data_IF_284667879457
#
_entry.id   IF_284667879457
#
_cell.length_a   1.000
_cell.length_b   1.000
_cell.length_c   1.000
_cell.angle_alpha   90.00
_cell.angle_beta   90.00
_cell.angle_gamma   90.00
#
_symmetry.space_group_name_H-M   'P 1'
#
loop_
_entity.id
_entity.type
_entity.pdbx_description
1 polymer ?
#
# COMPACT_ATOMS: atom_id res chain seq x y z
N UNK A 1 11.93 -11.38 9.99
CA UNK A 1 10.64 -12.33 9.93
C UNK A 1 9.55 -12.75 10.02
N UNK A 2 10.25 -13.87 11.37
CA UNK A 2 9.64 -15.38 11.59
C UNK A 2 8.18 -15.50 12.59
N UNK A 3 8.22 -13.77 12.95
CA UNK A 3 7.04 -13.52 14.20
C UNK A 3 5.74 -13.31 13.27
N UNK A 4 5.75 -12.43 12.31
CA UNK A 4 4.66 -11.96 11.55
C UNK A 4 4.49 -13.11 10.93
N UNK A 5 4.71 -13.96 10.27
CA UNK A 5 4.86 -15.13 9.64
C UNK A 5 3.96 -16.14 10.96
N UNK A 6 4.88 -16.50 11.58
CA UNK A 6 3.99 -17.20 13.06
C UNK A 6 2.65 -16.86 12.93
N UNK A 7 2.59 -15.45 13.02
CA UNK A 7 1.07 -14.60 12.89
C UNK A 7 -0.11 -15.27 12.44
N UNK A 8 0.81 -14.91 10.99
CA UNK A 8 -0.12 -15.61 9.82
C UNK A 8 -0.60 -16.91 9.83
N UNK A 9 0.39 -17.96 10.44
CA UNK A 9 -0.03 -19.13 10.47
C UNK A 9 -0.71 -19.63 11.23
N UNK A 10 -0.68 -18.63 12.66
CA UNK A 10 -1.98 -18.82 13.51
C UNK A 10 -3.16 -18.76 13.59
N UNK A 11 -3.15 -17.52 12.02
CA UNK A 11 -4.57 -17.46 12.04
C UNK A 11 -5.22 -17.99 10.55
N UNK A 12 -4.39 -19.44 10.60
CA UNK A 12 -5.19 -20.44 9.48
C UNK A 12 -4.48 -20.34 8.44
N UNK A 13 -3.63 -19.32 7.77
CA UNK A 13 -2.89 -19.03 6.27
C UNK A 13 -1.68 -19.87 6.04
N UNK A 14 -1.96 -20.99 5.36
CA UNK A 14 0.01 -21.75 5.32
C UNK A 14 0.37 -21.20 4.40
N UNK A 15 1.80 -21.81 4.36
CA UNK A 15 3.10 -20.70 3.33
C UNK A 15 2.53 -20.82 2.25
N UNK A 16 1.89 -21.73 1.57
CA UNK A 16 1.61 -21.87 0.58
C UNK A 16 0.28 -20.72 -0.12
N UNK A 17 -1.02 -20.72 0.52
CA UNK A 17 -1.47 -19.00 0.91
C UNK A 17 -0.92 -17.88 0.66
N UNK A 18 -0.34 -17.94 1.94
CA UNK A 18 -0.16 -16.28 2.03
C UNK A 18 1.14 -16.65 3.02
N UNK A 19 2.11 -15.06 3.37
CA UNK A 19 3.39 -14.66 4.34
C UNK A 19 3.55 -13.15 4.28
N UNK A 20 4.16 -12.89 5.28
CA UNK A 20 4.51 -11.40 5.34
C UNK A 20 4.76 -10.72 4.12
N UNK A 21 5.81 -11.38 3.37
CA UNK A 21 6.03 -10.95 1.82
C UNK A 21 5.01 -10.80 1.09
N UNK A 22 4.31 -11.92 1.08
CA UNK A 22 2.90 -12.22 -0.03
C UNK A 22 2.35 -10.20 0.65
N UNK A 23 1.85 -10.26 1.36
CA UNK A 23 1.13 -8.54 1.59
C UNK A 23 2.00 -7.81 0.79
N UNK A 24 3.37 -7.80 1.05
CA UNK A 24 3.65 -6.79 -0.23
C UNK A 24 3.78 -6.87 -1.13
N UNK A 25 3.99 -7.81 -1.70
CA UNK A 25 3.50 -7.69 -3.04
C UNK A 25 1.77 -7.59 -3.30
N UNK A 26 1.00 -7.96 -2.85
CA UNK A 26 -0.75 -7.79 -2.88
C UNK A 26 -0.29 -6.16 -2.86
N UNK A 27 0.24 -5.46 -2.11
CA UNK A 27 -0.32 -4.10 -1.70
C UNK A 27 0.52 -3.25 -3.14
N UNK A 28 1.91 -3.65 -3.44
CA UNK A 28 2.00 -3.26 -4.77
C UNK A 28 0.75 -3.37 -5.53
N UNK A 29 0.51 -4.55 -6.11
CA UNK A 29 -0.02 -5.03 -7.14
C UNK A 29 -1.89 -4.16 -6.97
N UNK A 30 -2.37 -3.97 -5.97
CA UNK A 30 -3.48 -2.96 -6.02
C UNK A 30 -3.10 -1.43 -5.13
N UNK A 31 -2.06 -1.24 -5.06
CA UNK A 31 -2.20 0.18 -5.26
C UNK A 31 -1.51 1.00 -6.36
N UNK A 32 -0.87 -0.01 -7.48
CA UNK A 32 -1.27 0.17 -8.94
C UNK A 32 -2.52 -0.01 -9.69
N UNK A 33 -2.64 -1.20 -9.50
CA UNK A 33 -3.86 -1.50 -10.65
C UNK A 33 -5.74 -1.14 -10.38
N UNK A 34 -5.85 -0.97 -8.87
CA UNK A 34 -7.19 -0.37 -8.29
C UNK A 34 -6.82 0.87 -7.55
N UNK A 35 -5.69 1.67 -7.11
CA UNK A 35 -5.90 2.91 -6.69
C UNK A 35 -5.15 3.82 -8.21
N UNK A 36 -4.41 3.18 -8.93
CA UNK A 36 -4.11 4.12 -10.19
C UNK A 36 -2.97 4.91 -9.59
N UNK A 37 -2.09 4.24 -8.51
CA UNK A 37 -1.04 5.30 -7.96
C UNK A 37 0.30 5.06 -8.82
N UNK A 38 0.93 6.33 -8.44
CA UNK A 38 2.07 6.61 -9.75
C UNK A 38 3.38 5.19 -8.68
N UNK A 39 3.56 4.65 -9.57
CA UNK A 39 4.75 3.30 -9.84
C UNK A 39 5.94 3.67 -8.74
N UNK A 40 6.18 5.09 -8.87
CA UNK A 40 7.69 4.99 -8.40
C UNK A 40 7.51 5.56 -6.74
N UNK A 41 6.10 5.90 -6.28
CA UNK A 41 5.63 6.20 -5.29
C UNK A 41 5.93 4.86 -4.22
N UNK A 42 5.31 4.31 -5.29
CA UNK A 42 4.93 2.55 -4.58
C UNK A 42 6.15 1.93 -3.97
N UNK A 43 7.25 1.94 -5.24
CA UNK A 43 8.23 1.53 -5.06
C UNK A 43 9.48 1.97 -4.36
N UNK A 44 9.16 3.85 -4.24
CA UNK A 44 10.08 4.54 -3.10
C UNK A 44 9.08 3.87 -1.36
N UNK A 45 7.79 3.54 -1.39
CA UNK A 45 6.91 2.98 -0.61
C UNK A 45 7.56 1.55 0.22
N UNK A 46 8.12 0.66 -0.67
CA UNK A 46 8.25 -0.27 -0.43
C UNK A 46 10.00 -0.17 -0.08
N UNK A 47 10.47 0.77 -0.14
CA UNK A 47 12.11 0.84 -0.11
C UNK A 47 13.16 0.52 -1.06
N UNK A 48 12.06 0.13 -2.28
CA UNK A 48 12.71 -0.36 -3.70
C UNK A 48 13.81 0.37 -4.35
N UNK A 49 14.69 -0.22 -5.26
CA UNK A 49 15.15 1.43 -6.04
C UNK A 49 14.18 1.16 -7.07
N UNK A 50 14.25 2.73 -7.18
CA UNK A 50 13.44 3.21 -8.35
C UNK A 50 14.18 3.88 -9.36
N UNK A 51 13.86 2.61 -11.17
CA UNK A 51 14.60 3.09 -12.27
C UNK A 51 14.44 4.54 -12.39
N UNK A 52 15.96 5.05 -12.77
CA UNK A 52 15.69 6.54 -13.22
C UNK A 52 16.98 6.38 -14.19
N UNK A 53 16.25 6.62 -15.78
CA UNK A 53 17.15 7.30 -16.97
C UNK A 53 17.96 7.56 -16.62
N UNK A 54 18.31 8.78 -15.72
CA UNK A 54 19.41 9.43 -15.58
C UNK A 54 20.23 8.87 -14.51
N UNK A 55 19.96 7.91 -13.94
CA UNK A 55 20.35 7.21 -12.63
C UNK A 55 20.70 7.81 -11.48
N UNK A 56 20.72 7.36 -10.21
CA UNK A 56 20.48 7.90 -8.86
C UNK A 56 21.18 9.18 -8.90
N UNK A 57 21.92 9.65 -9.57
CA UNK A 57 23.01 10.39 -9.12
C UNK A 57 21.99 12.13 -9.20
N UNK A 58 21.27 12.07 -9.70
CA UNK A 58 20.27 13.42 -9.94
C UNK A 58 18.83 13.42 -9.31
N UNK A 59 18.35 11.96 -9.20
CA UNK A 59 17.09 11.96 -8.51
C UNK A 59 17.11 11.03 -6.36
N UNK A 60 16.89 12.61 -6.36
CA UNK A 60 17.03 12.35 -4.66
C UNK A 60 15.57 12.65 -4.17
N UNK A 61 14.80 12.74 -4.82
CA UNK A 61 13.18 13.00 -4.08
C UNK A 61 12.89 11.62 -3.52
N UNK A 62 12.42 12.19 -2.09
CA UNK A 62 11.78 11.22 -1.05
C UNK A 62 10.58 11.51 -1.51
N UNK A 63 9.80 12.36 -2.28
CA UNK A 63 8.09 12.31 -2.75
C UNK A 63 7.82 12.19 -1.42
N UNK A 64 7.92 12.50 0.26
CA UNK A 64 7.36 11.89 1.02
C UNK A 64 5.91 12.78 1.71
N UNK A 65 5.47 13.98 0.79
CA UNK A 65 3.91 14.65 0.60
C UNK A 65 3.02 13.60 0.44
N UNK A 66 4.03 13.32 -1.28
CA UNK A 66 2.64 12.97 -2.18
C UNK A 66 2.91 10.83 -1.38
N UNK A 67 3.98 10.44 -0.61
CA UNK A 67 3.89 9.56 -0.72
C UNK A 67 2.64 9.06 0.95
N UNK A 68 2.57 10.37 1.53
CA UNK A 68 1.48 10.73 2.53
C UNK A 68 0.32 10.24 2.28
N UNK A 69 0.26 10.82 1.16
CA UNK A 69 -1.58 11.18 0.62
C UNK A 69 -1.89 9.47 0.02
N UNK A 70 -0.49 9.25 -0.96
CA UNK A 70 -0.52 7.40 -1.53
C UNK A 70 -1.24 6.48 -0.25
N UNK A 71 -0.53 6.51 1.00
CA UNK A 71 -0.46 5.59 2.42
C UNK A 71 -2.08 5.93 2.82
N UNK A 72 -2.60 7.67 2.67
CA UNK A 72 -3.63 7.78 3.40
C UNK A 72 -5.29 6.88 2.16
N UNK A 73 -4.59 6.97 1.01
CA UNK A 73 -5.71 6.81 0.33
C UNK A 73 -5.94 4.62 0.60
N UNK A 74 -4.65 4.48 0.74
CA UNK A 74 -4.25 2.84 0.59
C UNK A 74 -4.92 2.36 2.33
N UNK A 75 -4.80 3.43 3.04
CA UNK A 75 -5.57 3.18 4.72
C UNK A 75 -7.20 3.26 4.36
N UNK A 76 -7.74 4.23 3.61
CA UNK A 76 -9.12 4.24 3.11
C UNK A 76 -9.82 3.16 2.47
N UNK A 77 -8.79 2.36 1.65
CA UNK A 77 -9.21 1.19 1.14
C UNK A 77 -9.35 0.31 1.92
N UNK A 78 -8.41 0.17 2.69
CA UNK A 78 -8.44 -1.21 3.80
C UNK A 78 -9.61 -0.79 4.52
N UNK A 79 -9.93 0.13 4.93
CA UNK A 79 -11.19 0.74 5.74
C UNK A 79 -12.41 0.51 5.41
N UNK A 80 -12.61 0.50 4.00
CA UNK A 80 -14.07 0.44 3.04
C UNK A 80 -13.90 -1.24 3.19
N UNK A 81 -12.60 -2.51 2.68
CA UNK A 81 -12.58 -3.45 2.39
C UNK A 81 -13.30 -4.15 4.16
N UNK A 82 -13.26 -3.51 5.11
CA UNK A 82 -13.20 -4.21 6.41
C UNK A 82 -15.10 -3.69 6.87
N UNK A 83 -15.37 -2.84 6.09
CA UNK A 83 -16.45 -2.21 6.40
C UNK A 83 -17.89 -2.79 6.01
N UNK A 84 -16.73 -3.12 4.72
CA UNK A 84 -17.81 -3.79 3.63
C UNK A 84 -18.94 -3.13 3.06
N UNK A 85 -18.76 -1.75 2.98
CA UNK A 85 -19.77 -0.81 2.01
C UNK A 85 -19.50 0.62 2.46
N UNK A 86 -19.56 1.10 1.41
CA UNK A 86 -18.84 2.73 0.97
C UNK A 86 -20.20 3.25 1.87
N UNK A 87 -19.81 4.07 3.04
CA UNK A 87 -20.76 4.69 4.03
C UNK A 87 -20.55 6.84 3.19
N UNK A 88 -21.85 6.87 2.32
CA UNK A 88 -21.97 7.97 1.96
C UNK A 88 -22.82 8.97 2.73
N UNK A 89 -21.96 10.23 3.81
CA UNK A 89 -23.07 10.84 4.65
C UNK A 89 -23.93 11.77 3.36
N UNK A 90 -25.44 11.05 3.72
CA UNK A 90 -26.30 11.83 2.89
C UNK A 90 -26.89 13.24 2.82
N UNK A 91 -26.19 14.13 4.25
CA UNK A 91 -25.86 15.45 4.51
C UNK A 91 -24.76 15.97 5.18
N UNK A 92 -23.92 16.94 4.52
CA UNK A 92 -22.85 17.26 5.19
C UNK A 92 -23.66 18.69 6.23
N UNK A 93 -23.37 19.17 7.04
CA UNK A 93 -24.28 20.15 8.02
C UNK A 93 -23.19 21.23 7.24
N UNK A 94 -23.57 22.35 6.87
CA UNK A 94 -22.91 23.04 6.40
C UNK A 94 -22.45 23.82 7.25
N UNK A 95 -21.39 24.19 7.29
CA UNK A 95 -20.22 24.85 8.55
C UNK A 95 -20.35 26.39 8.13
#
# INVERSE_FOLDING_TARGET
>A
ENTINGAVRAMGYSKEVHTAHGFRATARTIMDEVLGERVDLIEHQLAHAVKDANGRAYNRTAHLPARREMMQRWADYLDKLRIGADVIPLRTAAK
#
